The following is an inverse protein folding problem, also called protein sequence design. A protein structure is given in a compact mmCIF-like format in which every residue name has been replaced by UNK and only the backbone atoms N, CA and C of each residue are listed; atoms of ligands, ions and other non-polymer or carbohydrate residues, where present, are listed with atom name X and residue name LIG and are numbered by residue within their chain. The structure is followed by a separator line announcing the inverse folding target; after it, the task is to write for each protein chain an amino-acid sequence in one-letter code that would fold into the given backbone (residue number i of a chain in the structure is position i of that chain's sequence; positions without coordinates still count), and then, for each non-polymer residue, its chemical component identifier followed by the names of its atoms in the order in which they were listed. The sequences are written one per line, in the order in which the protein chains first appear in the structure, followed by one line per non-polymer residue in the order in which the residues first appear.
data_IF_289022525720
#
_entry.id   IF_289022525720
#
_cell.length_a   1.000
_cell.length_b   1.000
_cell.length_c   1.000
_cell.angle_alpha   90.00
_cell.angle_beta   90.00
_cell.angle_gamma   90.00
#
_symmetry.space_group_name_H-M   'P 1'
#
loop_
_entity.id
_entity.type
_entity.pdbx_description
1 polymer ?
#
# COMPACT_ATOMS: atom_id res chain seq x y z
N UNK A 1 -34.93 -23.59 -7.78
CA UNK A 1 -33.74 -23.02 -6.83
C UNK A 1 -33.18 -22.35 -7.93
N UNK A 2 -33.16 -21.22 -7.75
CA UNK A 2 -32.14 -20.01 -8.79
C UNK A 2 -31.26 -19.86 -7.68
N UNK A 3 -29.89 -19.74 -8.09
CA UNK A 3 -28.58 -19.31 -7.05
C UNK A 3 -28.41 -18.05 -7.21
N UNK A 4 -27.97 -16.74 -6.67
CA UNK A 4 -28.19 -15.88 -6.95
C UNK A 4 -26.57 -15.80 -8.12
N UNK A 5 -26.93 -15.34 -9.18
CA UNK A 5 -25.62 -15.99 -10.38
C UNK A 5 -24.91 -13.89 -9.61
N UNK A 6 -22.92 -14.98 -9.49
CA UNK A 6 -21.91 -13.49 -9.09
C UNK A 6 -21.82 -12.97 -9.79
N UNK A 7 -23.07 -11.77 -9.31
CA UNK A 7 -23.19 -10.03 -9.92
C UNK A 7 -21.24 -9.60 -9.95
N UNK A 8 -20.73 -10.00 -10.62
CA UNK A 8 -19.36 -9.43 -11.42
C UNK A 8 -19.66 -8.12 -12.12
N UNK A 9 -20.11 -7.58 -11.18
CA UNK A 9 -20.67 -5.93 -10.54
C UNK A 9 -19.02 -5.68 -11.13
N UNK A 10 -18.79 -5.14 -12.46
CA UNK A 10 -17.22 -4.05 -12.92
C UNK A 10 -17.89 -2.70 -12.24
N UNK A 11 -17.65 -2.27 -11.41
CA UNK A 11 -18.01 -0.83 -10.71
C UNK A 11 -16.48 -0.75 -10.60
N UNK A 12 -15.68 -0.03 -11.41
CA UNK A 12 -14.69 1.04 -11.18
C UNK A 12 -14.76 1.86 -10.17
N UNK A 13 -15.71 1.15 -9.10
CA UNK A 13 -14.83 1.26 -7.87
C UNK A 13 -13.81 1.09 -7.16
N UNK A 14 -12.95 1.68 -7.33
CA UNK A 14 -11.15 1.47 -7.15
C UNK A 14 -11.68 1.57 -5.35
N UNK A 15 -11.92 0.90 -4.45
CA UNK A 15 -11.75 0.79 -3.14
C UNK A 15 -10.81 2.35 -2.93
N UNK A 16 -11.11 2.81 -2.11
CA UNK A 16 -10.38 3.93 -2.42
C UNK A 16 -9.69 3.73 -0.81
N UNK A 17 -8.58 2.49 -1.09
CA UNK A 17 -8.34 2.04 0.05
C UNK A 17 -6.82 2.89 0.42
N UNK A 18 -6.42 2.82 1.64
CA UNK A 18 -5.13 3.62 1.71
C UNK A 18 -4.13 3.36 2.64
N UNK A 19 -2.89 3.38 1.38
CA UNK A 19 -1.37 3.04 2.14
C UNK A 19 -1.67 3.79 3.76
N UNK A 20 -1.40 2.60 4.67
CA UNK A 20 -0.89 3.37 5.93
C UNK A 20 0.53 2.61 5.97
N UNK A 21 1.69 3.44 6.64
CA UNK A 21 2.76 3.22 6.03
C UNK A 21 3.51 3.84 8.13
N UNK A 22 4.24 2.70 8.81
CA UNK A 22 5.16 3.67 10.08
C UNK A 22 6.35 3.29 9.52
N UNK A 23 7.05 4.21 10.18
CA UNK A 23 8.56 4.76 10.11
C UNK A 23 9.35 4.26 11.18
N UNK A 24 10.00 3.63 11.37
CA UNK A 24 11.13 3.84 12.26
C UNK A 24 12.27 4.58 11.75
N UNK A 25 12.33 5.52 12.35
CA UNK A 25 13.52 6.21 11.85
C UNK A 25 15.12 6.13 13.03
N UNK A 26 16.37 5.84 12.22
CA UNK A 26 17.19 5.89 12.73
C UNK A 26 18.07 6.55 12.26
N UNK A 27 19.00 7.33 12.46
CA UNK A 27 20.46 8.46 12.06
C UNK A 27 20.97 7.82 10.93
N UNK A 28 20.81 6.37 10.34
CA UNK A 28 21.53 5.96 8.91
C UNK A 28 20.78 5.33 8.44
N UNK A 29 19.43 4.71 9.14
CA UNK A 29 18.67 3.78 8.64
C UNK A 29 17.23 4.13 8.73
N UNK A 30 16.46 3.94 8.03
CA UNK A 30 14.80 4.02 8.27
C UNK A 30 14.53 2.98 7.80
N UNK A 31 13.32 1.86 8.80
CA UNK A 31 12.32 1.00 8.44
C UNK A 31 10.90 1.21 8.11
N UNK A 32 10.58 0.85 7.21
CA UNK A 32 8.87 1.16 6.66
C UNK A 32 7.93 -0.34 6.49
N UNK A 33 7.09 -0.10 7.38
CA UNK A 33 6.23 -0.85 7.24
C UNK A 33 4.92 -0.28 6.59
N UNK A 34 4.63 -0.96 5.28
CA UNK A 34 3.72 -0.89 3.93
C UNK A 34 2.30 -1.35 4.24
N UNK A 35 1.46 -1.46 4.67
CA UNK A 35 0.15 -2.25 4.56
C UNK A 35 -1.30 -1.28 3.81
N UNK A 36 -2.51 -2.41 3.94
CA UNK A 36 -3.72 -1.53 3.70
C UNK A 36 -4.53 -1.91 4.92
N UNK A 37 -4.21 -2.87 5.81
CA UNK A 37 -4.70 -3.52 6.89
C UNK A 37 -5.81 -4.50 6.74
N UNK A 38 -5.14 -5.32 5.07
CA UNK A 38 -5.78 -6.40 5.09
C UNK A 38 -5.11 -7.47 5.08
N UNK A 39 -3.98 -6.85 4.48
CA UNK A 39 -2.68 -8.23 4.17
C UNK A 39 -1.74 -7.95 5.11
N UNK A 40 -0.50 -8.72 5.17
CA UNK A 40 0.40 -8.63 5.84
C UNK A 40 1.61 -7.48 5.39
N UNK A 41 1.74 -6.85 6.42
CA UNK A 41 2.53 -5.14 5.47
C UNK A 41 4.30 -6.03 5.42
N UNK A 42 4.34 -5.07 4.11
CA UNK A 42 5.81 -5.02 3.24
C UNK A 42 6.50 -4.32 4.09
N UNK A 43 7.76 -4.74 4.81
CA UNK A 43 8.81 -4.54 5.22
C UNK A 43 10.46 -4.17 4.21
N UNK A 44 10.67 -2.73 4.61
CA UNK A 44 11.72 -2.51 3.69
C UNK A 44 12.71 -1.64 4.90
N UNK A 45 14.35 -1.90 4.69
CA UNK A 45 15.11 -0.69 5.14
C UNK A 45 16.14 0.19 4.00
N UNK A 46 16.28 1.59 3.76
CA UNK A 46 16.17 2.44 3.38
C UNK A 46 17.76 2.99 4.21
N UNK A 47 18.48 3.81 3.38
CA UNK A 47 19.37 4.91 3.92
C UNK A 47 18.44 6.13 4.44
N UNK A 48 19.15 6.53 5.48
CA UNK A 48 18.75 7.80 6.32
C UNK A 48 18.63 9.15 5.22
N UNK A 49 17.47 9.68 4.93
CA UNK A 49 17.09 10.75 4.06
C UNK A 49 17.10 10.69 2.28
N UNK A 50 16.87 8.97 1.98
CA UNK A 50 16.77 8.71 0.48
C UNK A 50 15.36 8.54 0.21
N UNK A 51 14.87 9.59 -0.07
CA UNK A 51 13.38 10.24 -0.71
C UNK A 51 12.91 9.49 -1.27
N UNK A 52 13.92 9.17 -2.39
CA UNK A 52 13.28 8.38 -3.94
C UNK A 52 13.28 7.16 -3.79
N UNK A 53 14.06 6.66 -2.72
CA UNK A 53 13.66 5.07 -2.64
C UNK A 53 12.79 5.00 -1.55
N UNK A 54 12.06 5.72 -0.59
CA UNK A 54 10.77 6.00 -0.03
C UNK A 54 9.51 5.85 -1.12
N UNK A 55 9.70 7.12 -2.23
CA UNK A 55 8.70 7.16 -3.22
C UNK A 55 8.23 5.81 -3.75
N UNK A 56 9.31 5.15 -4.15
CA UNK A 56 9.65 4.16 -5.07
C UNK A 56 9.08 2.68 -4.05
N UNK A 57 9.15 2.44 -2.76
CA UNK A 57 8.52 1.66 -1.80
C UNK A 57 7.09 1.78 -1.88
N UNK A 58 6.76 3.09 -1.33
CA UNK A 58 5.40 3.46 -1.32
C UNK A 58 4.62 3.24 -3.26
N UNK A 59 5.03 3.22 -4.17
CA UNK A 59 4.41 3.07 -5.51
C UNK A 59 4.26 1.31 -5.57
N UNK A 60 5.58 0.86 -4.46
CA UNK A 60 5.28 -1.04 -4.94
C UNK A 60 4.33 -1.34 -4.12
N UNK A 61 4.10 -0.75 -3.26
CA UNK A 61 3.32 -1.07 -1.54
C UNK A 61 1.77 -0.68 -2.61
N UNK A 62 1.63 -0.02 -2.94
CA UNK A 62 0.62 0.50 -3.53
C UNK A 62 -0.20 -0.48 -4.48
N UNK A 63 0.55 -0.82 -5.60
CA UNK A 63 0.84 -1.66 -6.83
C UNK A 63 0.59 -2.98 -5.89
N UNK A 64 0.84 -3.93 -4.99
CA UNK A 64 0.69 -5.15 -4.23
C UNK A 64 -0.59 -4.87 -3.76
N UNK A 65 -0.91 -3.87 -3.03
CA UNK A 65 -2.06 -3.82 -2.21
C UNK A 65 -3.64 -3.35 -3.10
N UNK A 66 -3.01 -4.04 -4.65
CA UNK A 66 -4.04 -3.05 -5.54
C UNK A 66 -5.00 -1.66 -5.32
N UNK A 67 -4.02 -0.57 -5.04
CA UNK A 67 -4.46 0.86 -4.94
C UNK A 67 -4.07 1.48 -5.77
N UNK A 68 -5.33 2.54 -6.18
CA UNK A 68 -4.92 3.44 -7.15
C UNK A 68 -2.99 4.19 -6.91
N UNK A 69 -2.59 4.43 -7.84
CA UNK A 69 -1.44 5.39 -7.68
C UNK A 69 -1.93 6.69 -7.01
N UNK A 70 -3.48 7.29 -6.61
CA UNK A 70 -3.29 8.33 -5.80
C UNK A 70 -3.84 8.36 -5.06
N UNK A 71 -3.64 7.08 -4.64
CA UNK A 71 -4.23 6.56 -3.36
C UNK A 71 -3.66 7.07 -1.59
N UNK A 72 -4.37 7.80 -0.94
CA UNK A 72 -3.96 8.58 0.43
C UNK A 72 -2.98 7.51 1.08
N UNK A 73 -1.80 8.18 1.28
CA UNK A 73 -1.07 7.65 2.16
C UNK A 73 -0.96 7.80 3.80
N UNK A 74 -1.27 7.11 4.60
CA UNK A 74 -1.19 7.80 6.14
C UNK A 74 -0.57 6.86 7.37
#
# INVERSE_FOLDING_TARGET
MNAPETALQGQDTAVIGRLHIAFELGEKSWKLSLGDGVHAPSRCTLAAGDMASVLTAISKAKARCGLAGQAPVR
#
